data_IF_121817762534
#
_entry.id   IF_121817762534
#
_cell.length_a   1.000
_cell.length_b   1.000
_cell.length_c   1.000
_cell.angle_alpha   90.00
_cell.angle_beta   90.00
_cell.angle_gamma   90.00
#
_symmetry.space_group_name_H-M   'P 1'
#
loop_
_entity.id
_entity.type
_entity.pdbx_description
1 polymer ?
#
# COMPACT_ATOMS: atom_id res chain seq x y z
N UNK A 1 -9.90 -9.37 -0.34
CA UNK A 1 -9.12 -9.96 -0.58
C UNK A 1 -9.11 -11.41 -0.22
N UNK A 2 -7.91 -12.30 -0.83
CA UNK A 2 -7.34 -13.21 -0.90
C UNK A 2 -6.31 -13.75 0.10
N UNK A 3 -5.89 -15.14 0.19
CA UNK A 3 -4.55 -15.55 0.98
C UNK A 3 -3.45 -14.92 0.41
N UNK A 4 -3.49 -14.37 -0.98
CA UNK A 4 -2.07 -14.10 -1.21
C UNK A 4 -1.97 -11.85 -0.67
N UNK A 5 -3.19 -11.80 -0.26
CA UNK A 5 -3.31 -10.02 0.21
C UNK A 5 -2.78 -10.10 1.82
N UNK A 6 -1.88 -8.97 2.09
CA UNK A 6 -1.63 -8.89 3.52
C UNK A 6 -2.65 -7.96 4.18
N UNK A 7 -3.70 -7.52 2.98
CA UNK A 7 -5.44 -6.99 3.92
C UNK A 7 -5.80 -8.27 4.41
N UNK A 8 -5.87 -9.54 4.26
CA UNK A 8 -6.23 -10.57 3.79
C UNK A 8 -5.53 -11.20 5.58
N UNK A 9 -4.25 -11.61 5.53
CA UNK A 9 -4.03 -11.67 6.72
C UNK A 9 -4.46 -10.81 8.41
N UNK A 10 -3.93 -9.92 7.73
CA UNK A 10 -4.22 -8.30 8.68
C UNK A 10 -5.55 -8.30 9.59
N UNK A 11 -6.65 -8.69 8.47
CA UNK A 11 -7.95 -8.38 8.80
C UNK A 11 -8.19 -9.86 9.71
N UNK A 12 -7.46 -10.93 9.19
CA UNK A 12 -7.77 -12.27 10.45
C UNK A 12 -7.06 -12.00 11.24
N UNK A 13 -5.84 -11.42 11.76
CA UNK A 13 -4.89 -11.29 12.85
C UNK A 13 -5.63 -10.47 13.77
N UNK A 14 -6.00 -9.26 13.49
CA UNK A 14 -6.75 -8.32 14.33
C UNK A 14 -8.07 -7.90 14.16
N UNK A 15 -8.95 -8.61 13.67
CA UNK A 15 -10.61 -9.04 13.95
C UNK A 15 -10.78 -10.39 14.41
N UNK A 16 -10.36 -11.53 13.68
CA UNK A 16 -10.96 -12.54 13.87
C UNK A 16 -9.79 -12.97 14.56
N UNK A 17 -8.95 -12.48 15.58
CA UNK A 17 -7.89 -13.10 16.52
C UNK A 17 -7.62 -14.74 16.14
N UNK A 18 -7.46 -14.90 14.63
CA UNK A 18 -6.81 -16.25 14.20
C UNK A 18 -7.79 -17.34 15.06
N UNK A 19 -9.08 -16.79 14.85
CA UNK A 19 -10.34 -17.83 15.22
C UNK A 19 -9.88 -19.25 14.28
N UNK A 20 -9.66 -20.53 15.20
CA UNK A 20 -10.08 -21.68 14.34
C UNK A 20 -11.20 -22.01 13.50
N UNK A 21 -12.25 -21.50 12.99
CA UNK A 21 -13.03 -21.47 12.09
C UNK A 21 -13.15 -21.07 10.54
N UNK A 22 -11.52 -19.64 10.75
CA UNK A 22 -11.45 -19.43 8.93
C UNK A 22 -12.62 -18.12 8.89
N UNK A 23 -12.43 -17.86 7.29
CA UNK A 23 -13.42 -16.97 7.02
C UNK A 23 -14.79 -18.29 6.29
N UNK A 24 -15.63 -17.94 6.46
CA UNK A 24 -16.59 -18.23 5.43
C UNK A 24 -16.65 -18.19 4.32
N UNK A 25 -17.19 -18.93 3.33
CA UNK A 25 -17.06 -18.73 2.03
C UNK A 25 -17.76 -17.30 1.72
N UNK A 26 -16.89 -16.75 1.05
CA UNK A 26 -17.21 -15.57 0.14
C UNK A 26 -16.12 -15.62 -1.21
N UNK A 27 -16.70 -14.26 -1.80
CA UNK A 27 -15.82 -13.93 -2.70
C UNK A 27 -14.71 -13.69 -2.30
N UNK A 28 -13.18 -14.04 -2.75
CA UNK A 28 -12.18 -13.77 -2.88
C UNK A 28 -11.17 -13.22 -3.91
N UNK A 29 -10.19 -12.00 -3.76
CA UNK A 29 -9.74 -11.71 -5.45
C UNK A 29 -8.46 -11.22 -4.69
N UNK A 30 -7.36 -11.01 -5.00
CA UNK A 30 -6.00 -10.04 -5.03
C UNK A 30 -5.98 -8.62 -5.71
N UNK A 31 -7.61 -8.67 -6.62
CA UNK A 31 -7.92 -7.13 -7.28
C UNK A 31 -8.86 -6.82 -6.51
N UNK A 32 -8.86 -5.66 -5.39
CA UNK A 32 -9.57 -5.01 -4.80
C UNK A 32 -11.26 -4.36 -5.76
N UNK A 33 -11.05 -4.27 -7.24
CA UNK A 33 -11.80 -4.04 -8.11
C UNK A 33 -12.81 -4.89 -7.92
N UNK A 34 -12.48 -6.12 -8.12
CA UNK A 34 -13.47 -7.52 -7.98
C UNK A 34 -14.43 -7.38 -7.03
N UNK A 35 -13.61 -6.80 -5.95
CA UNK A 35 -14.66 -7.26 -4.57
C UNK A 35 -15.36 -6.20 -4.59
N UNK A 36 -14.96 -4.62 -4.82
CA UNK A 36 -16.05 -3.38 -5.22
C UNK A 36 -17.01 -4.08 -6.00
N UNK A 37 -16.60 -4.47 -7.20
CA UNK A 37 -18.00 -4.73 -8.10
C UNK A 37 -18.50 -5.84 -7.20
N UNK A 38 -18.41 -7.06 -6.45
CA UNK A 38 -19.34 -7.61 -6.38
C UNK A 38 -20.05 -7.47 -4.61
N UNK A 39 -19.94 -6.15 -3.66
CA UNK A 39 -20.49 -5.15 -3.37
C UNK A 39 -21.70 -4.19 -3.76
N UNK A 40 -21.22 -3.72 -5.12
CA UNK A 40 -21.90 -2.56 -5.94
C UNK A 40 -23.23 -3.52 -6.06
N UNK A 41 -23.38 -4.97 -6.78
CA UNK A 41 -24.11 -5.89 -7.03
C UNK A 41 -24.96 -6.54 -5.73
N UNK A 42 -24.76 -6.51 -4.44
CA UNK A 42 -25.41 -6.79 -3.77
C UNK A 42 -25.65 -6.19 -2.32
N UNK A 43 -26.93 -5.44 -1.99
CA UNK A 43 -26.75 -4.91 -1.07
C UNK A 43 -27.30 -5.46 0.68
N UNK A 44 -27.02 -6.69 0.97
CA UNK A 44 -26.83 -7.53 1.68
C UNK A 44 -25.41 -8.02 1.97
N UNK A 45 -23.96 -7.65 0.73
CA UNK A 45 -22.93 -8.01 0.97
C UNK A 45 -22.10 -7.10 2.08
N UNK A 46 -21.12 -7.74 3.04
CA UNK A 46 -20.32 -6.64 3.50
C UNK A 46 -18.73 -7.24 2.73
N UNK A 47 -18.16 -6.37 2.91
CA UNK A 47 -16.41 -6.70 2.21
C UNK A 47 -15.79 -5.76 2.95
N UNK A 48 -14.25 -6.40 2.90
CA UNK A 48 -13.58 -5.23 3.24
C UNK A 48 -12.16 -5.22 2.22
N UNK A 49 -11.46 -3.95 2.17
CA UNK A 49 -10.25 -3.84 1.39
C UNK A 49 -9.28 -2.72 1.24
N UNK A 50 -8.58 -1.99 0.23
CA UNK A 50 -8.36 -0.79 0.99
C UNK A 50 -9.00 0.42 0.68
N UNK A 51 -8.56 1.60 1.95
CA UNK A 51 -9.13 2.38 1.67
C UNK A 51 -9.46 3.14 0.58
N UNK A 52 -8.40 3.37 -0.21
CA UNK A 52 -8.50 4.36 -1.58
C UNK A 52 -9.50 3.90 -2.67
N UNK A 53 -9.98 2.39 -2.56
CA UNK A 53 -11.24 1.84 -3.26
C UNK A 53 -12.16 2.04 -2.88
N UNK A 54 -12.45 2.12 -1.82
CA UNK A 54 -13.66 3.07 -0.89
C UNK A 54 -13.70 4.40 -1.34
N UNK A 55 -12.78 5.15 -1.34
CA UNK A 55 -13.14 6.58 -1.48
C UNK A 55 -13.91 6.86 -3.01
N UNK A 56 -12.68 5.87 -4.15
CA UNK A 56 -13.41 5.77 -5.22
C UNK A 56 -14.88 5.41 -5.49
N UNK A 57 -15.31 5.16 -4.99
CA UNK A 57 -16.50 4.41 -5.18
C UNK A 57 -17.72 4.53 -3.97
N UNK A 58 -17.42 5.68 -2.48
CA UNK A 58 -18.30 6.51 -2.14
C UNK A 58 -18.99 6.93 -2.34
N UNK A 59 -19.77 6.92 -3.80
CA UNK A 59 -21.16 7.15 -4.21
C UNK A 59 -21.95 6.24 -4.23
N UNK A 60 -21.23 4.94 -4.02
CA UNK A 60 -22.06 3.38 -4.12
C UNK A 60 -21.87 2.82 -2.95
N UNK A 61 -20.76 2.69 -1.94
CA UNK A 61 -20.66 1.92 -0.82
C UNK A 61 -20.36 2.96 -0.15
N UNK A 62 -20.93 2.25 1.01
CA UNK A 62 -21.12 3.00 2.81
C UNK A 62 -19.74 1.85 3.40
N UNK A 63 -18.67 2.97 4.15
CA UNK A 63 -18.30 2.48 5.23
C UNK A 63 -18.71 2.20 6.57
N UNK A 64 -18.75 1.22 6.97
CA UNK A 64 -19.48 0.60 8.53
C UNK A 64 -18.31 1.39 9.32
N UNK A 65 -18.48 1.77 10.46
CA UNK A 65 -17.66 2.22 11.36
C UNK A 65 -17.26 0.67 12.33
N UNK A 66 -15.98 1.09 12.85
CA UNK A 66 -14.94 0.32 13.81
C UNK A 66 -15.06 0.51 15.47
N UNK A 67 -15.34 -0.44 16.15
CA UNK A 67 -14.98 0.14 17.11
C UNK A 67 -13.88 -0.31 17.44
N UNK A 68 -12.90 0.68 17.99
CA UNK A 68 -11.92 1.13 18.17
C UNK A 68 -11.80 0.71 19.65
N UNK A 69 -9.66 0.38 19.92
CA UNK A 69 -9.51 -0.38 21.47
C UNK A 69 -10.46 0.91 22.21
N UNK A 70 -10.60 1.72 22.35
CA UNK A 70 -11.19 3.02 24.07
C UNK A 70 -12.83 2.65 23.80
N UNK A 71 -12.81 1.66 22.59
CA UNK A 71 -14.74 1.05 22.80
C UNK A 71 -15.19 2.21 21.70
N UNK A 72 -14.99 3.00 21.17
CA UNK A 72 -15.53 3.97 20.52
C UNK A 72 -15.78 3.59 18.96
N UNK A 73 -16.91 3.61 18.48
CA UNK A 73 -17.32 3.48 16.89
C UNK A 73 -16.69 4.80 16.28
N UNK A 74 -15.83 4.01 15.15
CA UNK A 74 -15.11 4.66 14.44
C UNK A 74 -15.04 5.07 13.09
N UNK A 75 -15.14 5.87 12.06
CA UNK A 75 -15.94 5.73 10.84
C UNK A 75 -14.10 6.15 10.00
N UNK A 76 -13.93 5.23 8.72
CA UNK A 76 -12.59 5.47 8.23
C UNK A 76 -12.61 6.94 7.47
N UNK A 77 -11.88 7.55 7.79
CA UNK A 77 -11.29 8.99 7.00
C UNK A 77 -9.90 9.37 7.28
N UNK A 78 -9.09 10.06 6.48
CA UNK A 78 -8.29 10.63 6.32
C UNK A 78 -7.13 11.04 7.69
N UNK A 79 -8.00 12.03 8.20
CA UNK A 79 -8.18 12.45 10.09
C UNK A 79 -7.93 11.09 10.79
N UNK A 80 -8.97 10.13 10.99
CA UNK A 80 -8.94 9.06 11.95
C UNK A 80 -7.68 7.48 11.40
N UNK A 81 -7.46 7.89 10.12
CA UNK A 81 -6.83 6.73 10.00
C UNK A 81 -4.98 7.75 10.16
N UNK A 82 -4.90 8.57 10.10
CA UNK A 82 -3.39 9.86 10.76
C UNK A 82 -2.88 9.75 12.19
N UNK A 83 -4.55 10.32 12.57
CA UNK A 83 -4.10 10.33 13.99
C UNK A 83 -4.51 8.75 14.85
N UNK A 84 -4.39 7.78 13.82
CA UNK A 84 -4.71 6.51 14.65
C UNK A 84 -5.85 5.84 15.63
N UNK A 85 -7.00 7.38 15.31
CA UNK A 85 -7.95 6.96 15.95
C UNK A 85 -9.06 5.18 15.33
N UNK A 86 -8.44 5.17 14.05
CA UNK A 86 -9.22 3.97 13.48
C UNK A 86 -8.37 2.69 12.72
N UNK A 87 -8.58 2.58 14.78
CA UNK A 87 -7.94 1.36 15.13
C UNK A 87 -8.74 0.03 15.46
N UNK A 88 -8.55 -1.19 15.41
CA UNK A 88 -6.91 -1.87 14.96
C UNK A 88 -7.03 -1.94 12.97
N UNK A 89 -7.50 -1.52 12.42
CA UNK A 89 -7.61 -1.47 10.83
C UNK A 89 -7.06 -0.62 10.43
N UNK A 90 -6.75 0.54 11.12
CA UNK A 90 -5.46 1.64 10.54
C UNK A 90 -3.93 0.77 10.40
N UNK A 91 -3.21 0.72 9.41
CA UNK A 91 -1.59 0.41 9.53
C UNK A 91 -1.11 1.12 8.42
N UNK A 92 0.46 1.24 8.42
CA UNK A 92 1.18 1.59 7.71
C UNK A 92 1.59 0.55 6.54
N UNK A 93 1.97 0.98 5.52
CA UNK A 93 2.10 0.41 4.07
C UNK A 93 3.92 0.17 4.37
N UNK A 94 4.14 -0.42 3.09
CA UNK A 94 5.90 -0.83 3.60
C UNK A 94 6.41 -1.14 2.40
N UNK A 95 7.52 -0.39 1.79
CA UNK A 95 8.16 -0.91 0.69
C UNK A 95 9.40 -1.16 0.89
N UNK A 96 10.03 -2.81 0.32
CA UNK A 96 11.13 -3.43 1.12
C UNK A 96 11.92 -3.48 -0.59
N UNK A 97 13.00 -3.21 -0.29
CA UNK A 97 14.09 -3.06 -1.14
C UNK A 97 14.91 -4.09 -1.05
N UNK A 98 15.66 -4.77 -2.40
CA UNK A 98 16.91 -5.29 -2.15
C UNK A 98 17.49 -4.54 -1.72
N UNK A 99 19.15 -4.92 -0.32
CA UNK A 99 20.17 -4.52 -0.27
C UNK A 99 21.23 -4.95 -0.73
N UNK A 100 21.05 -4.49 -2.05
CA UNK A 100 22.69 -4.34 -2.95
C UNK A 100 22.79 -2.68 -3.05
N UNK A 101 24.02 -2.87 -3.00
CA UNK A 101 24.31 -1.15 -3.87
C UNK A 101 23.67 -0.71 -5.52
N UNK A 102 23.34 -2.05 -6.74
CA UNK A 102 22.88 -1.84 -7.70
C UNK A 102 21.73 -1.86 -8.07
N UNK A 103 20.64 -2.48 -6.27
CA UNK A 103 19.34 -1.93 -6.81
C UNK A 103 19.17 -0.77 -5.87
N UNK A 104 19.67 -0.93 -4.99
CA UNK A 104 19.54 0.85 -4.04
C UNK A 104 19.93 1.68 -4.85
N UNK A 105 21.22 1.64 -5.86
CA UNK A 105 21.31 3.09 -6.55
C UNK A 105 20.31 3.46 -7.48
N UNK A 106 19.29 2.76 -7.67
CA UNK A 106 17.86 3.13 -8.50
C UNK A 106 16.76 3.34 -7.71
N UNK A 107 16.92 2.58 -6.83
CA UNK A 107 15.32 2.62 -6.29
C UNK A 107 15.29 3.05 -4.98
N UNK A 108 16.29 3.89 -4.51
CA UNK A 108 16.44 5.02 -3.58
C UNK A 108 15.99 6.07 -3.97
N UNK A 109 16.58 6.58 -5.29
CA UNK A 109 15.97 8.09 -5.53
C UNK A 109 14.67 8.26 -6.19
N UNK A 110 14.05 6.83 -6.59
CA UNK A 110 12.39 6.68 -6.77
C UNK A 110 12.19 6.72 -5.41
N UNK A 111 12.20 6.40 -4.38
CA UNK A 111 11.83 6.36 -3.35
C UNK A 111 11.54 8.07 -2.67
N UNK A 112 13.01 8.53 -2.47
CA UNK A 112 13.06 9.75 -2.16
C UNK A 112 12.04 10.68 -3.01
N UNK A 113 11.83 10.50 -4.29
CA UNK A 113 10.85 11.23 -5.44
C UNK A 113 9.09 10.80 -4.57
N UNK A 114 8.98 9.54 -4.35
CA UNK A 114 7.72 9.25 -3.74
C UNK A 114 7.42 9.56 -2.09
N UNK A 115 8.13 10.03 -1.53
CA UNK A 115 8.56 10.47 -0.21
C UNK A 115 8.10 11.99 0.07
N UNK A 116 8.78 12.59 -1.02
CA UNK A 116 9.10 14.05 -0.78
C UNK A 116 7.89 14.63 -1.78
N UNK A 117 8.00 16.21 -1.27
CA UNK A 117 7.28 17.26 -2.04
C UNK A 117 6.07 16.54 -2.72
N UNK A 118 6.75 15.72 -4.15
CA UNK A 118 6.22 15.36 -5.20
C UNK A 118 5.01 14.43 -5.23
N UNK A 119 5.51 13.73 -4.18
CA UNK A 119 5.03 12.14 -4.05
C UNK A 119 4.14 12.57 -2.63
N UNK A 120 4.23 13.32 -1.94
CA UNK A 120 3.09 14.23 -0.59
C UNK A 120 1.85 13.94 -1.79
N UNK A 121 1.39 14.85 -2.71
CA UNK A 121 0.43 15.47 -3.19
C UNK A 121 -0.01 14.02 -3.98
N UNK A 122 0.88 13.13 -4.73
CA UNK A 122 0.33 11.83 -5.24
C UNK A 122 -0.34 11.32 -4.03
N UNK A 123 0.43 10.91 -2.78
CA UNK A 123 -0.55 9.96 -2.17
C UNK A 123 -1.80 10.32 -1.76
N UNK A 124 -2.16 11.59 -1.38
CA UNK A 124 -3.69 12.35 -1.40
C UNK A 124 -4.69 11.98 -2.11
N UNK A 125 -3.88 12.51 -3.45
CA UNK A 125 -4.84 12.00 -5.19
C UNK A 125 -5.23 11.23 -5.16
N UNK A 126 -4.68 9.65 -4.69
CA UNK A 126 -4.85 8.21 -4.97
C UNK A 126 -5.50 7.79 -4.35
N UNK A 127 -5.68 8.05 -2.85
CA UNK A 127 -7.09 8.31 -1.44
C UNK A 127 -5.92 7.49 -0.77
N UNK A 128 -4.96 8.04 -0.37
CA UNK A 128 -3.98 7.23 0.93
C UNK A 128 -3.93 8.39 1.37
N UNK A 129 -3.67 7.95 2.63
CA UNK A 129 -2.69 8.85 4.09
C UNK A 129 -1.82 9.24 3.71
N UNK A 130 -1.05 10.64 3.70
CA UNK A 130 0.27 10.88 3.67
C UNK A 130 0.80 10.84 5.29
N UNK A 131 2.28 10.46 5.25
CA UNK A 131 3.16 10.25 6.37
C UNK A 131 2.96 11.40 7.59
N UNK A 132 3.22 11.50 8.80
CA UNK A 132 3.22 12.77 9.65
C UNK A 132 4.47 13.21 9.52
N UNK A 133 4.51 14.37 9.75
CA UNK A 133 6.33 14.98 9.58
C UNK A 133 7.16 14.49 10.27
N UNK A 134 6.62 13.73 11.38
CA UNK A 134 7.65 12.94 12.14
C UNK A 134 7.97 11.76 11.54
N UNK A 135 6.90 10.93 11.00
CA UNK A 135 7.54 9.30 10.17
C UNK A 135 7.97 10.16 9.14
N UNK A 136 7.71 11.02 8.50
CA UNK A 136 8.15 11.80 6.77
C UNK A 136 9.86 11.93 7.13
N UNK A 137 10.47 12.71 8.66
CA UNK A 137 11.87 12.98 8.77
C UNK A 137 12.54 11.33 8.85
N UNK A 138 11.87 10.70 9.69
CA UNK A 138 12.46 9.06 10.72
C UNK A 138 12.47 8.58 8.32
N UNK A 139 11.72 8.37 7.69
CA UNK A 139 11.99 7.99 6.27
C UNK A 139 12.98 8.12 5.49
N UNK A 140 13.05 9.71 5.96
CA UNK A 140 14.15 10.56 4.98
C UNK A 140 15.54 10.33 6.11
N UNK A 141 15.88 9.95 7.07
CA UNK A 141 16.75 9.48 7.71
C UNK A 141 17.41 7.79 7.43
N UNK A 142 16.10 7.12 7.05
CA UNK A 142 16.50 5.68 6.56
C UNK A 142 17.21 5.44 5.12
N UNK A 143 16.26 6.44 4.44
CA UNK A 143 16.68 6.92 3.01
C UNK A 143 17.87 7.62 2.90
N UNK A 144 18.71 8.56 3.64
CA UNK A 144 19.87 9.11 3.13
C UNK A 144 21.04 8.63 3.94
N UNK A 145 21.52 8.18 2.73
CA UNK A 145 22.68 7.55 2.57
C UNK A 145 24.00 8.67 2.19
N UNK A 146 23.11 9.23 1.17
CA UNK A 146 23.92 10.57 -0.12
C UNK A 146 22.56 11.66 -0.28
N UNK A 147 23.50 12.67 -0.82
CA UNK A 147 22.45 13.15 -1.25
C UNK A 147 21.98 13.22 -2.30
N UNK A 148 20.25 13.22 -2.20
CA UNK A 148 19.45 13.16 -3.32
C UNK A 148 19.86 13.51 -4.25
N UNK A 149 19.57 12.44 -5.22
CA UNK A 149 19.89 12.57 -6.77
C UNK A 149 18.37 12.19 -7.26
N UNK A 150 17.99 13.12 -8.10
CA UNK A 150 16.49 13.25 -8.98
C UNK A 150 16.71 12.55 -9.51
N UNK A 151 17.42 11.79 -10.24
CA UNK A 151 17.15 10.71 -10.92
C UNK A 151 18.15 9.94 -10.40
N UNK A 152 18.24 8.49 -11.09
CA UNK A 152 19.25 7.59 -10.71
C UNK A 152 19.62 6.90 -12.14
N UNK A 153 20.49 6.28 -11.98
CA UNK A 153 21.49 5.44 -13.40
C UNK A 153 19.91 4.70 -14.28
N UNK A 154 20.34 5.05 -15.33
CA UNK A 154 19.75 4.43 -16.61
C UNK A 154 19.27 2.69 -16.18
N UNK A 155 17.95 2.64 -16.19
CA UNK A 155 18.14 1.08 -16.59
C UNK A 155 16.25 1.26 -15.92
N UNK A 156 15.72 -0.32 -15.48
CA UNK A 156 14.40 -0.87 -15.08
C UNK A 156 14.85 -0.71 -13.44
N UNK A 157 13.34 -0.53 -12.91
CA UNK A 157 13.44 -0.46 -11.60
C UNK A 157 12.15 -1.63 -11.79
N UNK A 158 11.90 -2.84 -11.10
CA UNK A 158 10.60 -3.73 -10.63
C UNK A 158 10.19 -3.95 -9.77
N UNK A 159 8.74 -3.58 -9.85
CA UNK A 159 7.74 -2.99 -8.31
C UNK A 159 6.76 -4.26 -7.96
N UNK A 160 6.72 -5.08 -7.26
CA UNK A 160 5.87 -5.92 -6.83
C UNK A 160 5.13 -6.79 -5.86
N UNK A 161 3.91 -6.52 -5.48
CA UNK A 161 3.57 -6.38 -4.24
C UNK A 161 2.15 -6.57 -3.84
N UNK A 162 2.10 -5.98 -3.07
CA UNK A 162 0.84 -5.46 -2.75
C UNK A 162 -0.44 -4.73 -3.38
N UNK A 163 -1.70 -5.42 -3.64
CA UNK A 163 -2.96 -4.99 -4.29
C UNK A 163 -2.93 -3.76 -3.53
N UNK A 164 -3.02 -3.30 -2.12
CA UNK A 164 -3.49 -2.10 -1.45
C UNK A 164 -2.36 -1.35 -1.90
N UNK A 165 -1.35 -1.39 -2.54
CA UNK A 165 0.35 -0.24 -2.67
C UNK A 165 0.05 0.12 -3.94
N UNK A 166 -0.38 -0.69 -4.71
CA UNK A 166 -0.25 -0.92 -6.33
C UNK A 166 -0.95 0.37 -6.68
N UNK A 167 -2.16 1.22 -6.49
CA UNK A 167 -2.05 2.28 -6.95
C UNK A 167 -1.63 3.57 -6.88
N UNK A 168 -0.60 3.87 -5.38
CA UNK A 168 0.22 4.22 -5.42
C UNK A 168 1.47 4.13 -6.20
N UNK A 169 2.38 3.25 -5.97
CA UNK A 169 3.21 2.54 -6.88
C UNK A 169 2.84 3.17 -8.21
N UNK A 170 1.78 2.87 -8.60
CA UNK A 170 1.57 3.22 -10.26
C UNK A 170 2.02 4.92 -10.69
N UNK A 171 1.05 5.58 -9.54
CA UNK A 171 1.16 6.85 -9.62
C UNK A 171 2.88 7.48 -9.33
N UNK A 172 3.35 6.93 -8.54
CA UNK A 172 4.55 7.27 -8.89
C UNK A 172 5.49 6.84 -9.52
N UNK A 173 5.47 5.85 -10.10
CA UNK A 173 5.83 4.91 -11.24
C UNK A 173 5.60 5.94 -12.63
N UNK A 174 4.75 6.03 -12.85
CA UNK A 174 3.96 7.12 -13.65
C UNK A 174 4.92 8.26 -13.95
N UNK A 175 4.77 9.47 -12.47
CA UNK A 175 5.48 10.45 -12.90
C UNK A 175 6.97 10.97 -12.29
N UNK A 176 7.25 9.30 -11.58
CA UNK A 176 8.79 9.37 -12.00
C UNK A 176 9.59 9.10 -13.25
N UNK A 177 8.97 8.49 -13.88
CA UNK A 177 9.40 8.08 -15.28
C UNK A 177 9.01 9.89 -16.41
N UNK A 178 8.43 10.00 -15.86
CA UNK A 178 8.06 11.62 -17.02
C UNK A 178 9.52 12.26 -16.78
N UNK A 179 9.61 12.59 -14.95
CA UNK A 179 10.85 13.04 -14.70
C UNK A 179 11.88 12.68 -15.05
N UNK A 180 12.53 11.38 -15.13
CA UNK A 180 13.54 10.36 -15.21
C UNK A 180 13.33 9.72 -16.59
N UNK A 181 13.34 10.17 -17.69
CA UNK A 181 13.01 9.47 -18.80
C UNK A 181 13.78 8.05 -19.51
N UNK A 182 15.15 8.04 -18.81
CA UNK A 182 16.24 6.76 -19.13
C UNK A 182 16.04 6.16 -17.96
N UNK A 183 14.74 5.82 -17.04
CA UNK A 183 14.01 4.97 -15.92
C UNK A 183 13.00 4.35 -16.49
N UNK A 184 12.82 2.70 -16.48
CA UNK A 184 11.80 2.52 -16.85
C UNK A 184 11.28 1.55 -15.77
N UNK A 185 9.88 2.42 -15.11
CA UNK A 185 9.42 1.28 -13.77
C UNK A 185 8.35 0.54 -14.23
N UNK A 186 8.59 -0.78 -13.68
CA UNK A 186 7.57 -1.51 -13.74
C UNK A 186 6.57 -1.77 -12.49
N UNK A 187 5.59 -2.02 -12.82
CA UNK A 187 4.66 -2.46 -11.06
C UNK A 187 3.47 -3.50 -11.58
N UNK A 188 3.49 -4.28 -10.78
CA UNK A 188 2.59 -5.71 -11.16
C UNK A 188 2.16 -5.90 -9.43
N UNK A 189 1.20 -6.29 -9.58
CA UNK A 189 -0.16 -7.17 -8.71
C UNK A 189 0.42 -8.54 -8.70
N UNK A 190 0.06 -8.92 -7.62
CA UNK A 190 0.33 -10.28 -6.53
C UNK A 190 0.17 -10.45 -5.80
N UNK A 191 -0.35 -9.78 -4.89
CA UNK A 191 0.02 -9.83 -3.20
C UNK A 191 0.94 -9.77 -2.68
N UNK A 192 0.58 -9.39 -1.34
CA UNK A 192 2.14 -9.39 -0.58
C UNK A 192 3.08 -10.28 -0.21
N UNK A 193 2.42 -11.60 -0.45
CA UNK A 193 3.33 -12.46 -0.64
C UNK A 193 4.01 -13.00 -1.60
N UNK A 194 3.58 -12.77 -2.73
CA UNK A 194 4.64 -12.53 -4.04
C UNK A 194 5.44 -11.72 -4.28
N UNK A 195 5.60 -10.29 -3.60
CA UNK A 195 6.71 -9.13 -3.51
C UNK A 195 7.42 -10.13 -2.79
N UNK A 196 7.35 -10.52 -1.24
CA UNK A 196 8.53 -10.85 -0.58
C UNK A 196 8.61 -11.95 -0.98
N UNK A 197 8.59 -12.99 -1.19
CA UNK A 197 8.98 -13.75 -2.28
C UNK A 197 10.37 -13.67 -3.28
N UNK A 198 9.36 -12.55 -3.87
CA UNK A 198 10.49 -11.90 -5.15
C UNK A 198 12.11 -11.37 -4.16
N UNK A 199 11.29 -10.01 -3.83
CA UNK A 199 12.55 -10.14 -2.44
C UNK A 199 13.50 -11.18 -2.00
N UNK A 200 13.21 -12.23 -1.37
CA UNK A 200 13.84 -13.53 -0.65
C UNK A 200 14.36 -13.91 -1.47
N UNK A 201 13.62 -14.02 -2.77
CA UNK A 201 14.59 -14.76 -3.75
C UNK A 201 15.72 -14.35 -4.71
N UNK A 202 16.26 -12.83 -4.80
CA UNK A 202 16.88 -12.18 -5.32
C UNK A 202 17.96 -11.78 -4.13
N UNK A 203 17.55 -11.84 -2.61
CA UNK A 203 18.62 -11.56 -1.44
C UNK A 203 19.34 -13.13 -1.59
N UNK A 204 18.79 -13.87 -1.99
CA UNK A 204 19.92 -15.01 -1.95
C UNK A 204 20.65 -16.03 -2.59
N UNK A 205 21.07 -14.80 -3.68
CA UNK A 205 21.88 -15.05 -5.65
C UNK A 205 22.73 -14.19 -5.00
N UNK A 206 23.11 -13.28 -3.83
CA UNK A 206 24.23 -12.58 -3.37
C UNK A 206 25.30 -13.00 -2.86
#
# INVERSE_FOLDING_TARGET
PDAASGTYEYFFEAILHEAEQGFRAGQQSSDDNVLVNALVGDETAIGYFGYAYFLENQATLTASPVENDAGNMVTPSATTVADGTYNPLSRPLFMNLLDDDASLAKTVPFLEFGFGDGGDLLVNSVGYVALTAEQQTEMESRLAGEAPVACGPAGSISIAGSSTVLPLAEAWAETYQEACPDISVTVESGGSSSGAGRVCANSAKG
#
